data_IF_225849829310
#
_entry.id   IF_225849829310
#
_cell.length_a   1.000
_cell.length_b   1.000
_cell.length_c   1.000
_cell.angle_alpha   90.00
_cell.angle_beta   90.00
_cell.angle_gamma   90.00
#
_symmetry.space_group_name_H-M   'P 1'
#
loop_
_entity.id
_entity.type
_entity.pdbx_description
1 polymer ?
#
# COMPACT_ATOMS: atom_id res chain seq x y z
N UNK A 1 -0.67 -13.50 13.57
CA UNK A 1 -1.75 -14.07 13.04
C UNK A 1 -1.57 -13.42 10.97
N UNK A 2 -2.00 -14.44 10.86
CA UNK A 2 -1.99 -14.10 8.43
C UNK A 2 -2.83 -12.96 8.91
N UNK A 3 -2.54 -12.80 6.80
CA UNK A 3 -3.57 -12.15 6.39
C UNK A 3 -5.07 -12.06 6.21
N UNK A 4 -5.51 -13.44 6.32
CA UNK A 4 -6.78 -14.32 6.18
C UNK A 4 -7.61 -14.13 7.63
N UNK A 5 -6.66 -14.23 8.66
CA UNK A 5 -6.98 -14.44 9.71
C UNK A 5 -7.61 -12.67 10.47
N UNK A 6 -6.66 -11.99 10.17
CA UNK A 6 -6.74 -10.87 10.11
C UNK A 6 -7.49 -10.08 9.36
N UNK A 7 -8.09 -10.16 8.30
CA UNK A 7 -9.15 -9.98 7.36
C UNK A 7 -11.04 -10.63 7.72
N UNK A 8 -10.97 -12.08 8.50
CA UNK A 8 -12.05 -12.84 9.23
C UNK A 8 -12.15 -11.83 10.51
N UNK A 9 -11.39 -11.12 11.08
CA UNK A 9 -11.36 -10.72 12.65
C UNK A 9 -11.84 -9.07 12.10
N UNK A 10 -11.42 -8.62 10.96
CA UNK A 10 -11.95 -7.50 10.81
C UNK A 10 -13.53 -7.36 10.18
N UNK A 11 -13.84 -8.24 9.09
CA UNK A 11 -15.03 -8.44 9.22
C UNK A 11 -16.08 -8.52 9.90
N UNK A 12 -15.69 -9.98 11.03
CA UNK A 12 -16.62 -9.86 11.87
C UNK A 12 -16.83 -8.61 12.74
N UNK A 13 -15.62 -7.85 13.35
CA UNK A 13 -16.09 -6.88 13.81
C UNK A 13 -16.86 -5.40 13.29
N UNK A 14 -16.59 -5.73 12.41
CA UNK A 14 -17.73 -4.33 11.23
C UNK A 14 -19.16 -4.67 10.78
N UNK A 15 -19.38 -6.39 11.04
CA UNK A 15 -20.60 -6.74 10.76
C UNK A 15 -20.21 -7.05 9.06
N UNK A 16 -19.27 -7.17 8.43
CA UNK A 16 -19.41 -7.46 6.94
C UNK A 16 -19.53 -8.85 6.73
N UNK A 17 -19.75 -9.05 5.55
CA UNK A 17 -19.96 -10.76 4.80
C UNK A 17 -18.79 -11.14 4.24
N UNK A 18 -18.46 -12.00 5.04
CA UNK A 18 -17.32 -13.34 4.12
C UNK A 18 -17.27 -13.92 2.94
N UNK A 19 -17.12 -13.12 1.70
CA UNK A 19 -17.41 -13.52 0.56
C UNK A 19 -16.15 -14.07 -0.38
N UNK A 20 -16.31 -15.03 -1.40
CA UNK A 20 -14.89 -15.75 -1.91
C UNK A 20 -14.33 -14.83 -2.61
N UNK A 21 -15.14 -13.39 -3.02
CA UNK A 21 -14.20 -12.72 -3.88
C UNK A 21 -13.51 -11.63 -2.94
N UNK A 22 -13.34 -11.47 -1.72
CA UNK A 22 -12.73 -11.16 -0.71
C UNK A 22 -11.77 -11.36 -0.43
N UNK A 23 -11.41 -12.74 -0.68
CA UNK A 23 -10.38 -14.00 0.17
C UNK A 23 -9.42 -14.20 -1.98
N UNK A 24 -10.13 -13.82 -2.57
CA UNK A 24 -9.79 -14.05 -3.94
C UNK A 24 -8.82 -13.16 -4.01
N UNK A 25 -9.05 -11.85 -3.82
CA UNK A 25 -8.76 -10.43 -4.23
C UNK A 25 -7.05 -10.75 -3.08
N UNK A 26 -7.37 -10.66 -1.82
CA UNK A 26 -6.39 -10.40 -1.21
C UNK A 26 -5.64 -11.71 -1.29
N UNK A 27 -5.51 -12.57 -1.84
CA UNK A 27 -4.76 -14.03 -2.20
C UNK A 27 -4.01 -13.40 -3.06
N UNK A 28 -4.43 -13.00 -4.06
CA UNK A 28 -3.49 -11.97 -5.38
C UNK A 28 -2.76 -10.86 -4.93
N UNK A 29 -3.37 -9.91 -3.99
CA UNK A 29 -2.37 -8.97 -3.93
C UNK A 29 -1.40 -9.45 -3.08
N UNK A 30 -1.27 -10.55 -1.76
CA UNK A 30 -0.24 -11.07 -1.60
C UNK A 30 1.09 -11.75 -2.29
N UNK A 31 0.68 -12.12 -3.24
CA UNK A 31 1.57 -12.75 -4.40
C UNK A 31 2.15 -11.70 -4.93
N UNK A 32 1.88 -10.62 -5.06
CA UNK A 32 2.16 -9.09 -5.52
C UNK A 32 3.54 -8.74 -4.46
N UNK A 33 4.75 -8.67 -5.56
CA UNK A 33 5.99 -8.29 -4.03
C UNK A 33 6.20 -6.95 -3.96
N UNK A 34 5.50 -5.74 -5.43
CA UNK A 34 5.81 -4.56 -5.88
C UNK A 34 4.99 -3.72 -5.28
N UNK A 35 5.10 -2.44 -5.47
CA UNK A 35 3.61 -1.79 -5.89
C UNK A 35 3.10 -1.93 -6.80
N UNK A 36 1.08 -1.90 -6.73
CA UNK A 36 0.43 -2.30 -7.36
C UNK A 36 -0.48 -1.48 -7.79
N UNK A 37 -1.24 -1.07 -8.90
CA UNK A 37 -2.46 0.03 -9.32
C UNK A 37 -3.33 -0.88 -9.92
N UNK A 38 -4.77 -0.42 -9.74
CA UNK A 38 -6.02 -0.99 -9.66
C UNK A 38 -5.99 -1.65 -11.22
N UNK A 39 -5.58 -1.59 -12.10
CA UNK A 39 -5.64 -1.79 -13.20
C UNK A 39 -4.69 -2.81 -13.36
N UNK A 40 -3.74 -3.25 -12.68
CA UNK A 40 -2.61 -4.52 -12.75
C UNK A 40 -3.79 -5.49 -12.16
N UNK A 41 -4.06 -4.78 -10.84
CA UNK A 41 -4.54 -5.90 -10.00
C UNK A 41 -5.85 -6.79 -10.72
N UNK A 42 -6.88 -5.67 -11.69
CA UNK A 42 -7.81 -6.56 -12.08
C UNK A 42 -7.06 -7.16 -13.24
N UNK A 43 -6.40 -6.96 -14.30
CA UNK A 43 -5.86 -7.45 -15.41
C UNK A 43 -5.39 -9.18 -14.28
N UNK A 44 -4.62 -9.09 -13.78
CA UNK A 44 -4.02 -10.42 -12.70
C UNK A 44 -4.95 -11.32 -12.34
N UNK A 45 -6.26 -10.79 -11.59
CA UNK A 45 -7.28 -11.22 -11.19
C UNK A 45 -7.95 -12.49 -12.37
N UNK A 46 -8.79 -11.32 -13.62
CA UNK A 46 -9.07 -11.57 -14.78
C UNK A 46 -8.39 -12.93 -15.54
N UNK A 47 -7.56 -13.16 -15.11
CA UNK A 47 -6.51 -13.80 -16.36
C UNK A 47 -7.77 -15.26 -15.45
N UNK A 48 -8.08 -15.42 -14.43
CA UNK A 48 -8.55 -16.93 -14.17
C UNK A 48 -9.73 -16.62 -13.77
N UNK A 49 -10.07 -15.96 -12.89
CA UNK A 49 -11.48 -15.21 -12.17
C UNK A 49 -12.59 -14.35 -12.89
N UNK A 50 -13.75 -13.91 -12.78
CA UNK A 50 -14.61 -12.66 -13.05
C UNK A 50 -14.98 -12.24 -12.04
N UNK A 51 -13.94 -10.96 -11.88
CA UNK A 51 -14.32 -10.20 -10.59
C UNK A 51 -14.57 -8.75 -11.15
N UNK A 52 -15.59 -8.00 -10.90
CA UNK A 52 -16.07 -6.64 -11.73
C UNK A 52 -14.40 -5.73 -10.81
N UNK A 53 -14.87 -4.61 -11.52
CA UNK A 53 -13.59 -3.33 -10.81
C UNK A 53 -13.99 -2.81 -10.15
N UNK A 54 -15.40 -2.49 -10.22
CA UNK A 54 -15.93 -1.72 -9.04
C UNK A 54 -16.20 -2.82 -7.60
N UNK A 55 -16.54 -4.19 -7.98
CA UNK A 55 -15.80 -5.11 -6.51
C UNK A 55 -14.62 -4.99 -6.38
N UNK A 56 -13.09 -5.23 -7.26
CA UNK A 56 -12.05 -4.76 -6.31
C UNK A 56 -11.91 -3.53 -5.64
N UNK A 57 -12.50 -2.40 -6.31
CA UNK A 57 -12.43 -1.17 -5.65
C UNK A 57 -12.76 -1.08 -4.00
N UNK A 58 -13.61 -1.63 -4.19
CA UNK A 58 -14.88 -1.69 -2.63
C UNK A 58 -13.62 -2.61 -1.98
N UNK A 59 -13.03 -4.19 -2.36
CA UNK A 59 -12.43 -4.88 -1.23
C UNK A 59 -11.29 -3.63 -1.08
N UNK A 60 -10.42 -3.04 -1.50
CA UNK A 60 -9.44 -2.75 -1.90
C UNK A 60 -9.88 -1.04 -0.60
N UNK A 61 -10.51 -0.59 -0.67
CA UNK A 61 -11.15 -0.03 0.83
C UNK A 61 -11.25 -0.47 2.04
N UNK A 62 -11.74 -1.76 1.87
CA UNK A 62 -11.86 -2.57 3.34
C UNK A 62 -10.63 -3.26 3.82
N UNK A 63 -9.54 -3.85 2.60
CA UNK A 63 -8.50 -4.06 3.22
C UNK A 63 -7.45 -2.89 3.73
N UNK A 64 -7.63 -1.42 3.54
CA UNK A 64 -6.99 -0.58 3.48
C UNK A 64 -7.41 -0.27 4.88
N UNK A 65 -8.67 -0.55 5.22
CA UNK A 65 -8.98 0.21 6.86
C UNK A 65 -8.90 -1.01 7.50
N UNK A 66 -8.36 -2.34 7.50
CA UNK A 66 -7.78 -3.46 7.66
C UNK A 66 -6.61 -3.36 8.02
N UNK A 67 -5.86 -2.45 7.41
CA UNK A 67 -4.24 -2.39 7.62
C UNK A 67 -3.76 -3.55 6.63
N UNK A 68 -4.18 -4.16 5.83
CA UNK A 68 -3.66 -5.43 5.24
C UNK A 68 -2.91 -4.49 4.00
N UNK A 69 -3.13 -3.56 3.27
CA UNK A 69 -3.05 -2.66 2.59
C UNK A 69 -2.35 -1.75 3.11
N UNK A 70 -1.76 -1.04 1.74
CA UNK A 70 -1.37 0.80 2.40
C UNK A 70 -1.45 1.03 0.96
N UNK A 71 -2.69 2.33 0.86
CA UNK A 71 -2.33 2.98 -0.05
C UNK A 71 -1.83 4.46 -0.34
N UNK A 72 -1.35 4.62 -1.45
CA UNK A 72 -0.43 5.63 -1.21
C UNK A 72 -0.06 6.82 -2.99
N UNK A 73 -0.51 7.97 -2.48
CA UNK A 73 -0.85 8.67 -4.00
C UNK A 73 0.45 9.44 -4.12
N UNK A 74 1.08 9.07 -5.62
CA UNK A 74 2.31 9.29 -5.58
C UNK A 74 1.93 11.27 -6.63
N UNK A 75 2.56 12.08 -6.74
CA UNK A 75 2.93 12.90 -7.93
C UNK A 75 1.71 12.15 -9.20
N UNK A 76 1.12 13.73 -10.11
CA UNK A 76 0.28 13.04 -10.92
C UNK A 76 -0.97 12.35 -10.75
N UNK A 77 -1.68 12.46 -9.46
CA UNK A 77 -2.70 11.21 -8.81
C UNK A 77 -2.24 10.09 -9.00
N UNK A 78 -1.24 9.83 -9.11
CA UNK A 78 -1.25 8.07 -8.91
C UNK A 78 -1.49 7.60 -7.95
N UNK A 79 -2.46 6.44 -7.82
CA UNK A 79 -2.84 5.81 -6.87
C UNK A 79 -2.35 4.43 -7.35
N UNK A 80 -1.18 4.17 -5.74
CA UNK A 80 -0.42 2.69 -6.22
C UNK A 80 -1.28 2.17 -4.78
N UNK A 81 -1.00 0.67 -4.98
CA UNK A 81 -1.36 -0.26 -3.21
C UNK A 81 -0.25 -1.02 -3.17
N UNK A 82 0.17 -1.14 -2.04
CA UNK A 82 1.22 -2.79 -1.64
C UNK A 82 0.77 -2.75 -0.36
N UNK A 83 0.89 -4.67 0.01
CA UNK A 83 0.68 -4.97 1.13
C UNK A 83 1.54 -4.73 2.29
N UNK A 84 0.65 -4.76 3.98
CA UNK A 84 1.34 -4.01 4.29
C UNK A 84 1.29 -5.00 6.02
N UNK A 85 1.10 -6.41 5.89
CA UNK A 85 1.51 -7.16 6.79
C UNK A 85 3.11 -7.25 6.98
N UNK A 86 3.44 -7.20 8.37
CA UNK A 86 4.63 -8.01 8.36
C UNK A 86 6.26 -6.66 7.99
N UNK A 87 5.42 -5.92 7.60
CA UNK A 87 6.13 -4.80 6.73
C UNK A 87 6.91 -3.75 7.68
N UNK A 88 7.78 -3.34 7.17
CA UNK A 88 8.48 -2.48 8.51
C UNK A 88 7.97 -0.92 7.84
N UNK A 89 8.16 0.18 8.77
CA UNK A 89 7.74 1.77 8.44
C UNK A 89 8.70 1.79 7.36
N UNK A 90 8.19 2.11 6.18
CA UNK A 90 9.97 3.15 5.29
C UNK A 90 9.01 4.32 4.55
N UNK A 91 9.71 4.95 3.65
CA UNK A 91 9.42 6.10 3.10
C UNK A 91 9.99 6.08 1.38
N UNK A 92 9.76 6.27 0.50
CA UNK A 92 8.97 6.62 -0.79
C UNK A 92 10.60 7.65 -1.62
N UNK A 93 11.46 6.98 -2.39
CA UNK A 93 12.28 7.92 -3.68
C UNK A 93 11.44 7.48 -4.80
N UNK A 94 10.59 8.37 -5.93
CA UNK A 94 10.25 7.99 -7.02
C UNK A 94 10.93 8.96 -8.25
N UNK A 95 11.52 8.15 -9.10
CA UNK A 95 12.14 8.85 -10.15
C UNK A 95 10.95 9.23 -11.13
N UNK A 96 10.96 10.68 -11.08
CA UNK A 96 10.42 11.21 -12.51
C UNK A 96 10.42 10.97 -13.55
N UNK A 97 11.69 10.29 -13.97
CA UNK A 97 11.67 9.97 -15.36
C UNK A 97 11.59 8.51 -15.91
N UNK A 98 11.45 7.48 -14.70
CA UNK A 98 11.34 6.43 -14.87
C UNK A 98 9.83 5.81 -14.13
N UNK A 99 9.10 6.36 -13.41
CA UNK A 99 8.68 6.07 -12.36
C UNK A 99 8.91 5.14 -11.51
N UNK A 100 10.19 4.51 -11.56
CA UNK A 100 10.16 3.39 -10.46
C UNK A 100 10.48 4.37 -9.30
N UNK A 101 10.17 3.40 -8.07
CA UNK A 101 10.09 3.87 -6.42
C UNK A 101 10.48 2.63 -5.96
N UNK A 102 11.70 3.17 -4.71
CA UNK A 102 12.52 2.75 -3.80
C UNK A 102 11.94 3.05 -2.61
N UNK A 103 12.34 1.98 -1.75
CA UNK A 103 11.99 2.24 -0.54
C UNK A 103 13.50 2.41 0.16
N UNK A 104 13.19 3.40 1.17
CA UNK A 104 14.23 3.76 2.08
C UNK A 104 13.41 3.66 3.43
N UNK A 105 14.66 3.60 4.43
CA UNK A 105 14.11 3.95 6.29
C UNK A 105 15.38 4.85 6.74
N UNK A 106 15.38 5.41 7.27
CA UNK A 106 16.20 6.35 7.88
C UNK A 106 16.05 6.55 9.13
N UNK A 107 16.92 6.53 9.74
CA UNK A 107 16.71 6.30 11.84
C UNK A 107 16.31 8.29 12.00
N UNK A 108 17.58 8.97 11.59
CA UNK A 108 16.95 10.93 12.01
C UNK A 108 15.17 11.39 11.23
N UNK A 109 14.26 10.38 10.71
CA UNK A 109 12.80 10.99 10.30
C UNK A 109 12.44 10.87 11.23
N UNK A 110 12.60 9.37 12.33
CA UNK A 110 11.76 9.12 13.77
C UNK A 110 12.66 10.34 15.15
N UNK A 111 13.54 10.97 15.00
CA UNK A 111 14.34 11.50 15.67
C UNK A 111 13.50 12.69 15.66
N UNK A 112 13.18 13.45 14.14
CA UNK A 112 12.37 14.63 13.76
C UNK A 112 10.98 14.66 14.36
N UNK A 113 10.28 13.26 14.00
CA UNK A 113 9.12 12.98 14.61
C UNK A 113 9.47 13.38 16.25
N UNK A 114 10.11 12.87 16.73
CA UNK A 114 10.16 12.95 18.27
C UNK A 114 9.98 14.17 18.54
N UNK A 115 10.96 14.89 18.16
CA UNK A 115 11.07 16.61 18.26
C UNK A 115 9.96 17.17 18.03
N UNK A 116 9.38 17.06 16.80
CA UNK A 116 8.14 17.66 16.58
C UNK A 116 7.14 17.28 17.57
N UNK A 117 6.65 16.01 18.11
CA UNK A 117 6.18 15.93 19.89
C UNK A 117 6.12 16.56 20.77
N UNK A 118 7.62 17.04 21.13
CA UNK A 118 7.82 17.75 22.22
C UNK A 118 7.67 19.04 21.60
N UNK A 119 7.69 19.70 21.20
CA UNK A 119 7.66 21.16 20.37
C UNK A 119 5.78 21.66 20.50
N UNK A 120 5.31 20.57 19.70
CA UNK A 120 4.34 21.28 19.36
C UNK A 120 2.84 20.59 20.30
N UNK A 121 3.30 19.85 21.33
CA UNK A 121 2.37 19.05 22.27
C UNK A 121 1.45 18.50 21.14
N UNK A 122 1.42 17.99 20.05
CA UNK A 122 1.09 16.88 19.33
C UNK A 122 1.55 15.50 19.31
N UNK A 123 0.52 14.72 19.24
CA UNK A 123 0.83 13.30 19.28
C UNK A 123 1.18 12.72 17.91
N UNK A 124 2.10 12.35 17.47
CA UNK A 124 2.53 11.24 15.63
C UNK A 124 1.69 9.84 15.95
N UNK A 125 0.90 9.77 14.98
CA UNK A 125 0.75 8.08 14.82
C UNK A 125 1.38 7.47 13.61
N UNK A 126 1.34 8.56 12.53
CA UNK A 126 2.27 8.02 11.55
C UNK A 126 2.85 9.43 10.05
N UNK A 127 3.42 9.04 9.80
CA UNK A 127 4.34 10.00 8.74
C UNK A 127 4.33 9.16 6.86
N UNK A 128 4.58 10.15 5.84
CA UNK A 128 4.55 9.66 4.78
C UNK A 128 5.84 10.59 3.84
N UNK A 129 6.82 10.30 3.56
CA UNK A 129 7.79 11.07 3.13
C UNK A 129 8.06 10.63 1.91
N UNK A 130 7.84 11.18 0.99
CA UNK A 130 7.76 10.88 -0.71
C UNK A 130 8.77 12.17 -0.95
N UNK A 131 9.70 11.52 -1.98
CA UNK A 131 11.27 12.38 -2.38
C UNK A 131 10.76 12.25 -3.91
N UNK A 132 10.86 12.92 -4.55
CA UNK A 132 10.82 13.20 -6.10
C UNK A 132 12.32 13.34 -6.47
N UNK A 133 12.85 12.69 -7.58
CA UNK A 133 13.67 13.02 -8.24
C UNK A 133 14.39 12.09 -9.21
N UNK A 134 15.72 11.89 -9.80
CA UNK A 134 15.88 11.09 -10.83
C UNK A 134 16.77 10.33 -10.08
N UNK A 135 16.64 8.57 -10.51
CA UNK A 135 17.92 7.66 -10.64
C UNK A 135 18.65 7.31 -11.52
N UNK A 136 20.06 6.85 -10.35
CA UNK A 136 20.86 6.65 -11.85
C UNK A 136 21.00 5.37 -12.57
N UNK A 137 19.92 4.55 -12.12
CA UNK A 137 19.98 3.26 -12.90
C UNK A 137 19.95 3.15 -14.33
N UNK A 138 20.98 2.59 -15.41
CA UNK A 138 20.57 2.71 -16.67
C UNK A 138 19.56 2.39 -16.88
N UNK A 139 18.20 2.07 -16.43
CA UNK A 139 17.18 1.76 -17.42
C UNK A 139 16.40 3.01 -17.50
N UNK A 140 16.94 3.89 -16.63
CA UNK A 140 16.25 5.22 -16.44
C UNK A 140 17.14 6.28 -17.28
N UNK A 141 17.66 6.17 -18.10
CA UNK A 141 18.55 6.59 -19.44
C UNK A 141 18.15 6.71 -20.88
N UNK A 142 16.90 5.71 -21.04
CA UNK A 142 16.94 5.19 -22.10
C UNK A 142 15.67 6.65 -22.74
#
# INVERSE_FOLDING_TARGET
>A
MGEKELLNKYLLDHNLRQTPERYIILKYIYQISTHFDIDFLYNSINQKEKISKATIYNNLEILSKAKLIKKSNFNNNIILYEKSLNKKQHDHLICNDCGEIFEFCDPRIKNILDGIEKITNFQVHSHSLNIYGKCSNKKCNI
#
